data_IF_827494879138
#
_entry.id   IF_827494879138
#
_cell.length_a   1.000
_cell.length_b   1.000
_cell.length_c   1.000
_cell.angle_alpha   90.00
_cell.angle_beta   90.00
_cell.angle_gamma   90.00
#
_symmetry.space_group_name_H-M   'P 1'
#
loop_
_entity.id
_entity.type
_entity.pdbx_description
1 polymer ?
#
# COMPACT_ATOMS: atom_id res chain seq x y z
N UNK A 1 24.63 24.04 42.87
CA UNK A 1 23.96 25.13 42.88
C UNK A 1 22.57 24.78 42.75
N UNK A 2 21.72 26.16 43.08
CA UNK A 2 20.13 25.91 42.21
C UNK A 2 20.27 26.82 41.26
N UNK A 3 19.98 26.57 39.45
CA UNK A 3 19.20 27.60 38.83
C UNK A 3 17.97 27.69 38.81
N UNK A 4 17.96 28.52 38.84
CA UNK A 4 16.48 29.61 38.18
C UNK A 4 16.26 29.21 36.78
N UNK A 5 15.64 28.35 36.85
CA UNK A 5 14.81 28.14 35.39
C UNK A 5 13.61 29.29 34.76
N UNK A 6 14.04 30.05 33.79
CA UNK A 6 13.60 31.12 33.24
C UNK A 6 12.52 30.61 32.53
N UNK A 7 11.15 30.56 32.56
CA UNK A 7 10.29 30.26 31.79
C UNK A 7 9.72 31.37 31.16
N UNK A 8 9.93 32.47 31.35
CA UNK A 8 9.27 33.74 30.51
C UNK A 8 10.37 34.15 29.33
N UNK A 9 11.08 33.51 28.56
CA UNK A 9 11.90 33.90 27.96
C UNK A 9 11.13 35.16 26.78
N UNK A 10 12.01 35.71 26.24
CA UNK A 10 11.46 36.90 24.88
C UNK A 10 11.76 38.24 25.28
N UNK A 11 10.94 38.72 25.87
CA UNK A 11 10.52 39.93 25.58
C UNK A 11 11.74 40.87 26.53
N UNK A 12 12.17 42.22 25.46
CA UNK A 12 12.96 42.92 26.58
C UNK A 12 13.23 43.10 27.68
N UNK A 13 14.22 43.46 28.34
CA UNK A 13 13.85 44.02 29.39
C UNK A 13 13.89 45.38 29.84
N UNK A 14 13.10 46.23 28.85
CA UNK A 14 12.06 47.10 28.87
C UNK A 14 10.84 47.06 29.04
N UNK A 15 10.26 45.63 28.61
CA UNK A 15 8.91 45.55 28.52
C UNK A 15 8.07 44.50 29.90
N UNK A 16 6.94 45.11 30.09
CA UNK A 16 6.81 44.12 31.42
C UNK A 16 5.65 43.33 31.01
N UNK A 17 5.81 42.42 30.87
CA UNK A 17 4.96 40.96 30.64
C UNK A 17 3.75 41.08 31.21
N UNK A 18 3.57 41.40 32.42
CA UNK A 18 2.23 41.75 33.64
C UNK A 18 1.42 43.10 32.82
N UNK A 19 2.17 43.64 32.10
CA UNK A 19 1.29 44.95 31.34
C UNK A 19 1.12 44.54 30.13
N UNK A 20 -0.55 44.26 29.20
CA UNK A 20 -0.77 44.05 28.55
C UNK A 20 -0.34 45.19 27.71
N UNK A 21 -1.06 46.49 28.12
CA UNK A 21 -0.76 47.49 27.43
C UNK A 21 0.90 47.51 26.71
N UNK A 22 1.92 47.71 27.95
CA UNK A 22 3.44 47.19 27.07
C UNK A 22 3.80 46.61 26.15
N UNK A 23 2.94 45.11 26.31
CA UNK A 23 3.00 44.03 24.85
C UNK A 23 2.76 44.51 23.74
N UNK A 24 1.46 45.16 23.84
CA UNK A 24 0.99 46.17 22.44
C UNK A 24 1.65 46.46 21.54
N UNK A 25 2.34 47.77 22.76
CA UNK A 25 2.76 48.90 22.29
C UNK A 25 4.19 48.35 21.11
N UNK A 26 4.87 47.45 22.33
CA UNK A 26 5.81 46.21 21.72
C UNK A 26 5.62 45.98 20.17
N UNK A 27 4.68 44.69 20.39
CA UNK A 27 4.15 44.51 18.67
C UNK A 27 4.36 45.46 17.87
N UNK A 28 2.97 46.57 17.85
CA UNK A 28 2.89 47.15 16.92
C UNK A 28 3.78 48.09 16.91
N UNK A 29 5.13 48.32 17.46
CA UNK A 29 6.22 49.16 17.01
C UNK A 29 6.94 48.00 15.79
N UNK A 30 6.97 46.82 16.40
CA UNK A 30 7.88 45.77 15.48
C UNK A 30 7.22 45.50 14.25
N UNK A 31 5.84 45.45 14.08
CA UNK A 31 4.91 45.35 12.99
C UNK A 31 4.72 46.62 11.86
N UNK A 32 5.79 47.42 12.61
CA UNK A 32 5.44 48.79 11.74
C UNK A 32 6.97 48.70 11.30
N UNK A 33 8.11 48.50 11.43
CA UNK A 33 9.18 48.48 11.21
C UNK A 33 9.22 47.94 9.24
N UNK A 34 10.34 48.09 8.41
CA UNK A 34 10.24 48.18 7.63
C UNK A 34 11.21 47.05 7.19
N UNK A 35 11.42 46.88 8.10
CA UNK A 35 12.54 45.59 7.53
C UNK A 35 11.74 44.37 7.74
N UNK A 36 10.82 44.13 8.97
CA UNK A 36 9.65 42.90 9.12
C UNK A 36 8.84 43.17 8.57
N UNK A 37 8.34 43.72 7.82
CA UNK A 37 7.49 44.31 6.93
C UNK A 37 8.17 43.50 5.29
N UNK A 38 8.92 44.16 5.09
CA UNK A 38 9.82 43.28 3.68
C UNK A 38 10.44 41.76 3.68
N UNK A 39 10.75 41.35 5.26
CA UNK A 39 11.25 40.02 5.47
C UNK A 39 9.95 39.29 5.24
N UNK A 40 8.90 39.60 6.16
CA UNK A 40 7.48 39.22 6.18
C UNK A 40 6.98 38.91 4.41
N UNK A 41 7.33 39.88 3.48
CA UNK A 41 6.68 39.79 2.39
C UNK A 41 7.37 38.94 1.51
N UNK A 42 8.66 38.76 1.71
CA UNK A 42 9.47 37.98 1.26
C UNK A 42 9.09 36.02 1.16
N UNK A 43 8.95 35.98 2.93
CA UNK A 43 8.32 34.57 3.55
C UNK A 43 7.03 34.57 2.51
N UNK A 44 6.54 35.13 2.66
CA UNK A 44 4.86 35.07 2.29
C UNK A 44 4.98 34.78 0.46
N UNK A 45 5.74 35.16 -0.16
CA UNK A 45 5.89 35.12 -1.36
C UNK A 45 6.27 33.16 -1.87
N UNK A 46 7.19 33.00 -0.63
CA UNK A 46 7.93 31.44 -0.72
C UNK A 46 6.83 29.98 -0.52
N UNK A 47 6.64 31.00 0.32
CA UNK A 47 5.06 30.07 1.42
C UNK A 47 4.02 29.87 0.36
N UNK A 48 3.36 30.80 -0.32
CA UNK A 48 2.24 31.15 -1.64
C UNK A 48 2.58 30.20 -2.45
N UNK A 49 3.95 29.72 -2.85
CA UNK A 49 4.08 29.08 -3.70
C UNK A 49 4.02 27.21 -2.98
N UNK A 50 4.82 26.97 -1.80
CA UNK A 50 4.75 26.18 -1.42
C UNK A 50 3.42 25.43 -0.77
N UNK A 51 1.85 26.41 -0.86
CA UNK A 51 0.79 26.16 -0.58
C UNK A 51 0.22 25.29 -1.78
N UNK A 52 0.53 26.57 -2.84
CA UNK A 52 -0.16 26.32 -4.13
C UNK A 52 0.06 24.59 -4.50
N UNK A 53 1.41 24.25 -4.52
CA UNK A 53 2.50 23.33 -5.03
C UNK A 53 1.69 21.98 -3.95
N UNK A 54 1.42 22.24 -3.02
CA UNK A 54 0.95 21.42 -2.00
C UNK A 54 -0.54 20.71 -2.69
N UNK A 55 -1.36 21.54 -2.80
CA UNK A 55 -2.48 21.92 -3.09
C UNK A 55 -2.60 21.48 -5.13
N UNK A 56 -1.41 21.00 -5.83
CA UNK A 56 -1.69 21.39 -6.96
C UNK A 56 -1.66 19.32 -7.03
N UNK A 57 -0.97 18.56 -6.49
CA UNK A 57 -0.91 17.26 -6.23
C UNK A 57 -0.99 16.26 -5.35
N UNK A 58 -1.85 16.03 -4.61
CA UNK A 58 -1.98 15.21 -3.07
C UNK A 58 -1.11 13.97 -3.89
N UNK A 59 0.99 13.93 -3.60
CA UNK A 59 1.84 13.05 -3.53
C UNK A 59 1.60 12.01 -2.62
N UNK A 60 0.64 12.07 -1.56
CA UNK A 60 0.56 11.22 -0.25
C UNK A 60 -0.68 9.91 -0.69
N UNK A 61 -1.44 10.77 -1.86
CA UNK A 61 -2.75 9.87 -2.25
C UNK A 61 -2.30 8.53 -2.74
N UNK A 62 -2.94 6.87 -1.92
CA UNK A 62 -2.90 5.52 -2.38
C UNK A 62 -3.70 5.63 -3.04
N UNK A 63 -3.89 5.22 -4.35
CA UNK A 63 -4.44 4.57 -5.22
C UNK A 63 -4.91 3.28 -5.01
N UNK A 64 -6.11 2.85 -5.17
CA UNK A 64 -6.96 1.87 -5.23
C UNK A 64 -6.45 1.04 -3.66
N UNK A 65 -6.93 1.22 -2.40
CA UNK A 65 -6.01 1.28 -1.16
C UNK A 65 -7.46 -0.29 -0.53
N UNK A 66 -8.24 -0.55 -1.17
CA UNK A 66 -8.76 -1.84 -1.15
C UNK A 66 -9.21 -2.72 -2.37
N UNK A 67 -8.04 -2.86 -3.59
CA UNK A 67 -8.50 -3.52 -4.38
C UNK A 67 -7.91 -4.53 -4.04
N UNK A 68 -8.54 -5.69 -3.79
CA UNK A 68 -8.36 -7.26 -4.07
C UNK A 68 -7.65 -7.31 -5.15
N UNK A 69 -6.21 -7.88 -5.60
CA UNK A 69 -5.76 -8.31 -6.72
C UNK A 69 -6.36 -9.36 -6.52
N UNK A 70 -7.49 -9.68 -7.98
CA UNK A 70 -8.29 -11.12 -8.36
C UNK A 70 -7.16 -11.46 -9.32
N UNK A 71 -6.24 -11.92 -9.07
CA UNK A 71 -5.37 -12.85 -10.30
C UNK A 71 -6.00 -13.85 -10.98
N UNK A 72 -6.33 -13.68 -11.93
CA UNK A 72 -7.12 -14.93 -13.01
C UNK A 72 -6.00 -16.14 -12.48
N UNK A 73 -7.17 -17.13 -12.18
CA UNK A 73 -6.16 -18.50 -12.16
C UNK A 73 -6.53 -19.30 -13.00
N UNK A 74 -4.82 -18.59 -13.87
CA UNK A 74 -3.77 -20.03 -15.13
C UNK A 74 -5.07 -21.47 -14.66
N UNK A 75 -5.69 -21.72 -15.59
CA UNK A 75 -6.12 -23.21 -16.09
C UNK A 75 -4.51 -24.00 -15.57
N UNK A 76 -4.44 -24.76 -14.42
CA UNK A 76 -3.53 -25.97 -14.19
C UNK A 76 -3.23 -27.13 -14.06
N UNK A 77 -2.87 -27.84 -15.17
CA UNK A 77 -3.29 -29.44 -15.35
C UNK A 77 -2.31 -30.23 -14.98
N UNK A 78 -2.18 -31.05 -13.73
CA UNK A 78 -1.40 -31.73 -13.47
C UNK A 78 -1.17 -33.03 -13.23
N UNK A 79 -0.54 -33.82 -13.95
CA UNK A 79 -0.62 -35.45 -13.79
C UNK A 79 -0.27 -35.77 -12.74
N UNK A 80 -1.12 -36.52 -11.45
CA UNK A 80 -0.60 -36.67 -10.27
C UNK A 80 -0.51 -37.99 -9.90
N UNK A 81 -0.84 -39.23 -10.63
CA UNK A 81 -0.55 -40.08 -10.58
C UNK A 81 -0.59 -41.40 -12.52
N UNK A 82 0.04 -42.06 -12.82
CA UNK A 82 0.30 -42.65 -14.02
C UNK A 82 -0.26 -43.91 -13.58
N UNK A 83 -0.79 -44.83 -13.62
CA UNK A 83 -1.20 -46.38 -13.84
C UNK A 83 -1.05 -47.16 -14.92
N UNK A 84 -0.22 -47.62 -15.49
CA UNK A 84 0.47 -48.57 -16.13
C UNK A 84 -0.30 -50.06 -16.14
N UNK A 85 -0.52 -50.69 -17.40
CA UNK A 85 -0.90 -52.24 -16.79
C UNK A 85 0.46 -53.28 -17.69
N UNK A 86 1.34 -53.66 -16.57
CA UNK A 86 2.33 -54.45 -17.22
C UNK A 86 1.62 -56.15 -17.50
N UNK A 87 0.86 -56.42 -18.56
CA UNK A 87 0.96 -57.43 -19.14
C UNK A 87 1.35 -57.19 -20.51
N UNK A 88 2.49 -58.55 -21.45
CA UNK A 88 2.98 -58.20 -22.76
C UNK A 88 2.11 -58.15 -23.70
N UNK A 89 1.01 -57.65 -23.82
CA UNK A 89 -0.55 -57.83 -24.65
C UNK A 89 -0.87 -56.70 -24.70
N UNK A 90 -0.93 -55.56 -26.40
CA UNK A 90 -0.83 -54.36 -26.63
C UNK A 90 -2.38 -53.97 -26.70
N UNK A 91 -2.79 -53.97 -25.12
CA UNK A 91 -4.64 -53.87 -25.05
C UNK A 91 -4.38 -52.10 -24.67
N UNK A 92 -5.42 -51.77 -25.14
CA UNK A 92 -5.64 -50.35 -25.29
C UNK A 92 -6.62 -49.86 -24.23
N UNK A 93 -6.48 -49.22 -23.27
CA UNK A 93 -8.19 -48.57 -22.22
C UNK A 93 -8.89 -47.77 -23.21
N UNK A 94 -9.87 -48.40 -23.23
CA UNK A 94 -11.06 -48.42 -23.85
C UNK A 94 -12.50 -47.65 -23.38
N UNK A 95 -12.42 -47.45 -21.89
CA UNK A 95 -13.39 -47.27 -20.69
C UNK A 95 -13.10 -47.31 -19.10
N UNK A 96 -13.23 -45.90 -19.03
CA UNK A 96 -13.09 -45.69 -17.06
C UNK A 96 -13.86 -45.28 -16.45
N UNK A 97 -14.21 -46.02 -15.41
CA UNK A 97 -15.18 -45.33 -14.40
C UNK A 97 -14.86 -45.03 -13.24
N UNK A 98 -15.39 -44.41 -12.53
CA UNK A 98 -15.08 -44.38 -10.90
C UNK A 98 -15.97 -45.05 -10.08
N UNK A 99 -15.58 -45.40 -8.64
CA UNK A 99 -16.34 -45.61 -8.05
C UNK A 99 -17.37 -44.67 -7.01
N UNK A 100 -18.30 -44.88 -7.19
CA UNK A 100 -19.51 -44.24 -6.68
C UNK A 100 -19.45 -43.40 -4.77
N UNK A 101 -19.13 -44.27 -4.34
CA UNK A 101 -19.04 -44.39 -2.99
C UNK A 101 -17.60 -44.08 -2.55
N UNK A 102 -16.27 -43.72 -3.23
CA UNK A 102 -15.10 -43.49 -2.32
C UNK A 102 -14.30 -43.11 -3.77
N UNK A 103 -13.88 -42.05 -3.97
CA UNK A 103 -12.83 -41.08 -5.40
C UNK A 103 -11.79 -41.96 -5.23
N UNK A 104 -11.76 -43.15 -4.20
CA UNK A 104 -10.06 -43.72 -4.50
C UNK A 104 -10.09 -45.03 -5.37
N UNK A 105 -10.83 -45.75 -6.09
CA UNK A 105 -10.92 -46.43 -6.74
C UNK A 105 -11.30 -46.42 -8.26
N UNK A 106 -10.91 -46.90 -9.43
CA UNK A 106 -11.63 -46.59 -10.54
C UNK A 106 -11.00 -47.81 -11.39
N UNK A 107 -12.27 -48.41 -12.46
CA UNK A 107 -12.30 -49.48 -13.24
C UNK A 107 -12.17 -48.82 -14.13
N UNK A 108 -10.69 -49.55 -15.04
CA UNK A 108 -10.36 -49.48 -16.50
C UNK A 108 -10.17 -50.81 -17.58
N UNK A 109 -11.54 -50.69 -17.84
CA UNK A 109 -11.61 -52.00 -19.50
C UNK A 109 -11.00 -51.86 -20.48
N UNK A 110 -9.71 -52.78 -20.55
CA UNK A 110 -8.92 -52.84 -21.98
C UNK A 110 -9.56 -54.17 -22.69
N UNK A 111 -9.36 -53.18 -23.84
CA UNK A 111 -9.88 -54.75 -25.18
C UNK A 111 -9.10 -54.18 -26.48
N UNK A 112 -8.80 -55.17 -27.19
CA UNK A 112 -8.48 -54.66 -28.41
C UNK A 112 -9.72 -55.01 -29.44
N UNK A 113 -9.65 -53.84 -30.62
CA UNK A 113 -10.43 -53.88 -31.47
C UNK A 113 -9.73 -54.42 -32.91
N UNK A 114 -8.76 -55.22 -32.95
CA UNK A 114 -8.42 -55.52 -33.98
C UNK A 114 -8.59 -56.90 -34.39
N UNK A 115 -9.99 -56.69 -34.96
CA UNK A 115 -11.05 -58.06 -34.77
C UNK A 115 -10.52 -58.82 -36.47
N UNK A 116 -9.14 -58.61 -36.93
CA UNK A 116 -8.94 -59.10 -38.47
C UNK A 116 -7.63 -60.42 -38.24
N UNK A 117 -7.98 -61.30 -37.97
CA UNK A 117 -7.02 -62.73 -37.62
C UNK A 117 -6.78 -62.61 -39.35
N UNK A 118 -5.51 -62.17 -39.19
CA UNK A 118 -4.49 -63.06 -40.61
C UNK A 118 -4.76 -64.44 -40.00
#
# INVERSE_FOLDING_TARGET
>A
SKGINHTEGGWPKDVNIQEQEQINRYRKKIEKDEFYLNSLYHLIQDLEISILQNNAINIHQTYFPNKIDDYDELFNVKTINSYNYYQNTNHMANHISWQPDGQRKMAVSYCNLDFNPN
#
